data_IF_825533709095
#
_entry.id   IF_825533709095
#
_cell.length_a   1.000
_cell.length_b   1.000
_cell.length_c   1.000
_cell.angle_alpha   90.00
_cell.angle_beta   90.00
_cell.angle_gamma   90.00
#
_symmetry.space_group_name_H-M   'P 1'
#
loop_
_entity.id
_entity.type
_entity.pdbx_description
1 polymer ?
#
# COMPACT_ATOMS: atom_id res chain seq x y z
N UNK A 1 -75.72 -11.16 -10.14
CA UNK A 1 -74.12 -10.88 -9.42
C UNK A 1 -73.73 -9.94 -10.40
N UNK A 2 -73.62 -8.59 -9.84
CA UNK A 2 -73.64 -7.23 -10.92
C UNK A 2 -72.43 -7.67 -11.88
N UNK A 3 -72.05 -7.14 -12.77
CA UNK A 3 -71.11 -7.12 -13.92
C UNK A 3 -70.22 -5.83 -13.62
N UNK A 4 -70.53 -5.16 -13.21
CA UNK A 4 -69.81 -3.63 -12.58
C UNK A 4 -68.92 -4.72 -11.67
N UNK A 5 -69.09 -5.53 -10.00
CA UNK A 5 -68.66 -6.20 -9.35
C UNK A 5 -67.74 -7.03 -10.15
N UNK A 6 -67.88 -7.63 -11.17
CA UNK A 6 -66.77 -8.13 -11.84
C UNK A 6 -65.85 -7.31 -12.35
N UNK A 7 -66.37 -6.45 -12.76
CA UNK A 7 -65.31 -5.95 -13.63
C UNK A 7 -64.44 -5.11 -12.49
N UNK A 8 -64.80 -4.16 -11.64
CA UNK A 8 -64.22 -3.88 -10.74
C UNK A 8 -62.79 -5.04 -9.71
N UNK A 9 -63.32 -6.38 -9.58
CA UNK A 9 -62.72 -6.79 -9.05
C UNK A 9 -61.36 -7.79 -10.26
N UNK A 10 -61.77 -7.78 -11.39
CA UNK A 10 -60.87 -7.52 -12.22
C UNK A 10 -59.66 -6.58 -12.29
N UNK A 11 -60.03 -5.02 -12.54
CA UNK A 11 -59.67 -4.34 -12.64
C UNK A 11 -58.81 -4.05 -11.55
N UNK A 12 -58.98 -4.27 -10.38
CA UNK A 12 -58.11 -4.46 -8.79
C UNK A 12 -57.06 -5.42 -8.91
N UNK A 13 -57.12 -6.60 -9.39
CA UNK A 13 -56.59 -7.62 -9.45
C UNK A 13 -55.68 -7.60 -10.17
N UNK A 14 -55.99 -7.21 -11.36
CA UNK A 14 -54.47 -6.54 -12.71
C UNK A 14 -53.73 -5.02 -12.17
N UNK A 15 -54.15 -4.17 -11.25
CA UNK A 15 -53.74 -2.85 -10.91
C UNK A 15 -52.52 -3.43 -9.50
N UNK A 16 -53.00 -4.64 -8.85
CA UNK A 16 -52.08 -5.16 -7.73
C UNK A 16 -50.95 -5.52 -8.24
N UNK A 17 -51.14 -6.73 -9.62
CA UNK A 17 -49.98 -7.36 -10.06
C UNK A 17 -49.18 -6.71 -10.90
N UNK A 18 -49.40 -5.74 -11.11
CA UNK A 18 -48.63 -4.38 -11.71
C UNK A 18 -47.76 -3.28 -11.39
N UNK A 19 -48.44 -3.27 -9.69
CA UNK A 19 -47.99 -3.09 -8.20
C UNK A 19 -46.73 -3.09 -7.71
N UNK A 20 -46.82 -4.87 -7.74
CA UNK A 20 -46.29 -6.13 -6.82
C UNK A 20 -44.96 -5.78 -8.31
N UNK A 21 -45.27 -5.52 -9.83
CA UNK A 21 -44.36 -5.62 -10.33
C UNK A 21 -43.42 -4.85 -10.40
N UNK A 22 -43.41 -3.08 -9.69
CA UNK A 22 -42.69 -2.07 -10.13
C UNK A 22 -42.22 -2.05 -8.16
N UNK A 23 -42.86 -3.02 -7.21
CA UNK A 23 -41.97 -3.06 -6.12
C UNK A 23 -40.98 -4.05 -6.26
N UNK A 24 -41.09 -5.37 -7.01
CA UNK A 24 -39.89 -6.41 -7.08
C UNK A 24 -38.84 -5.89 -7.92
N UNK A 25 -39.23 -4.74 -9.13
CA UNK A 25 -38.55 -3.89 -9.83
C UNK A 25 -37.63 -3.50 -9.21
N UNK A 26 -37.91 -2.45 -8.49
CA UNK A 26 -37.32 -1.71 -7.18
C UNK A 26 -36.30 -2.24 -6.19
N UNK A 27 -36.91 -3.48 -5.78
CA UNK A 27 -36.21 -4.46 -4.95
C UNK A 27 -34.92 -4.92 -5.80
N UNK A 28 -35.36 -5.14 -6.64
CA UNK A 28 -34.29 -5.97 -7.51
C UNK A 28 -32.74 -5.12 -8.11
N UNK A 29 -33.36 -3.39 -8.49
CA UNK A 29 -32.31 -2.33 -8.55
C UNK A 29 -31.51 -2.33 -7.35
N UNK A 30 -32.35 -2.07 -6.16
CA UNK A 30 -31.22 -1.99 -4.70
C UNK A 30 -30.63 -3.31 -4.56
N UNK A 31 -30.83 -4.40 -5.19
CA UNK A 31 -29.95 -5.41 -4.76
C UNK A 31 -28.71 -5.38 -5.82
N UNK A 32 -29.17 -5.14 -6.92
CA UNK A 32 -27.53 -4.87 -7.95
C UNK A 32 -27.17 -3.66 -7.37
N UNK A 33 -27.60 -2.31 -7.05
CA UNK A 33 -26.41 -1.14 -6.24
C UNK A 33 -25.74 -2.15 -5.45
N UNK A 34 -26.46 -2.90 -4.38
CA UNK A 34 -25.84 -3.12 -3.25
C UNK A 34 -24.47 -3.84 -4.05
N UNK A 35 -24.32 -5.35 -4.58
CA UNK A 35 -23.61 -6.55 -5.12
C UNK A 35 -22.96 -5.31 -6.34
N UNK A 36 -23.01 -4.36 -6.75
CA UNK A 36 -21.79 -3.59 -7.78
C UNK A 36 -21.38 -2.50 -6.32
N UNK A 37 -21.66 -1.87 -5.96
CA UNK A 37 -21.30 -0.97 -5.12
C UNK A 37 -21.48 -1.04 -3.61
N UNK A 38 -21.70 -1.31 -3.20
CA UNK A 38 -22.22 -1.57 -1.51
C UNK A 38 -21.11 -2.00 -0.76
N UNK A 39 -20.47 -3.03 -1.28
CA UNK A 39 -19.40 -3.69 -0.58
C UNK A 39 -18.08 -2.76 -1.08
N UNK A 40 -18.14 -1.98 -2.20
CA UNK A 40 -17.04 -0.72 -2.50
C UNK A 40 -17.05 0.20 -1.77
N UNK A 41 -18.28 0.29 -0.68
CA UNK A 41 -18.39 1.86 0.18
C UNK A 41 -18.99 2.92 -1.00
N UNK A 42 -19.84 2.67 -1.75
CA UNK A 42 -20.06 4.29 -2.89
C UNK A 42 -21.47 4.20 -2.35
N UNK A 43 -21.89 5.52 -2.45
CA UNK A 43 -23.46 6.31 -2.45
C UNK A 43 -23.54 6.72 -3.60
N UNK A 44 -24.64 7.10 -4.03
CA UNK A 44 -24.96 7.70 -5.22
C UNK A 44 -26.46 8.60 -4.57
N UNK A 45 -27.00 9.23 -5.44
CA UNK A 45 -28.14 10.09 -5.33
C UNK A 45 -28.98 10.41 -6.87
N UNK A 46 -29.86 9.97 -6.73
CA UNK A 46 -31.17 10.43 -8.44
C UNK A 46 -30.02 11.95 -8.60
N UNK A 47 -31.17 12.24 -9.45
CA UNK A 47 -31.71 13.69 -10.54
C UNK A 47 -32.86 13.71 -9.32
N UNK A 48 -33.24 15.27 -9.33
CA UNK A 48 -34.63 15.44 -8.51
C UNK A 48 -35.91 15.19 -9.06
N UNK A 49 -36.94 14.64 -8.12
CA UNK A 49 -38.25 13.79 -8.81
C UNK A 49 -38.94 14.90 -7.80
N UNK A 50 -39.96 15.38 -8.72
CA UNK A 50 -41.32 15.97 -8.50
C UNK A 50 -42.70 14.72 -8.01
N UNK A 51 -42.65 14.52 -6.65
CA UNK A 51 -43.22 13.73 -6.38
C UNK A 51 -45.21 14.18 -6.47
N UNK A 52 -45.03 14.92 -6.27
CA UNK A 52 -46.49 15.49 -6.06
C UNK A 52 -46.56 17.11 -6.38
N UNK A 53 -47.96 17.52 -7.12
CA UNK A 53 -47.96 18.69 -6.80
C UNK A 53 -49.36 19.68 -6.47
N UNK A 54 -49.21 20.74 -5.67
CA UNK A 54 -50.28 21.26 -5.46
C UNK A 54 -50.99 22.84 -6.14
N UNK A 55 -51.96 22.64 -6.36
CA UNK A 55 -52.63 23.68 -7.02
C UNK A 55 -53.98 24.18 -6.42
N UNK A 56 -54.18 25.53 -6.70
CA UNK A 56 -54.90 26.41 -5.97
C UNK A 56 -56.64 26.48 -6.74
N UNK A 57 -57.40 27.45 -6.90
CA UNK A 57 -58.62 27.26 -6.98
C UNK A 57 -58.87 27.35 -8.13
N UNK A 58 -57.47 27.79 -9.11
CA UNK A 58 -57.60 28.55 -10.33
C UNK A 58 -56.62 27.46 -11.08
N UNK A 59 -56.55 26.08 -10.46
CA UNK A 59 -55.99 25.35 -11.27
C UNK A 59 -53.95 25.81 -11.83
N UNK A 60 -53.22 26.50 -10.61
CA UNK A 60 -52.08 27.32 -10.88
C UNK A 60 -51.47 26.79 -9.66
N UNK A 61 -50.07 26.23 -10.16
CA UNK A 61 -49.41 25.51 -8.97
C UNK A 61 -48.86 26.19 -7.71
N UNK A 62 -49.18 26.41 -6.67
CA UNK A 62 -48.80 26.41 -5.24
C UNK A 62 -47.51 26.19 -4.46
N UNK A 63 -47.27 25.04 -4.90
CA UNK A 63 -45.98 24.35 -4.27
C UNK A 63 -46.11 22.76 -4.81
N UNK A 64 -45.03 21.94 -4.28
CA UNK A 64 -45.04 20.90 -5.12
C UNK A 64 -44.32 20.31 -3.92
N UNK A 65 -44.10 18.42 -3.85
CA UNK A 65 -43.38 17.65 -2.80
C UNK A 65 -41.99 17.44 -3.88
N UNK A 66 -40.85 17.76 -3.72
CA UNK A 66 -39.63 17.43 -3.82
C UNK A 66 -38.91 15.73 -3.47
N UNK A 67 -38.88 14.99 -4.26
CA UNK A 67 -37.70 14.36 -3.70
C UNK A 67 -36.64 13.60 -4.56
N UNK A 68 -35.13 13.10 -3.79
CA UNK A 68 -34.42 12.67 -4.63
C UNK A 68 -34.25 11.22 -3.81
N UNK A 69 -33.86 10.03 -4.79
CA UNK A 69 -33.63 8.43 -4.24
C UNK A 69 -32.16 8.79 -3.68
N UNK A 70 -31.81 8.09 -3.13
CA UNK A 70 -30.27 7.63 -2.18
C UNK A 70 -29.85 6.38 -2.18
N UNK A 71 -29.06 6.07 -2.89
CA UNK A 71 -28.23 4.53 -2.63
C UNK A 71 -27.55 4.42 -1.25
N UNK A 72 -27.35 4.46 -0.12
CA UNK A 72 -26.74 4.60 1.07
C UNK A 72 -25.27 4.13 1.73
N UNK A 73 -24.79 2.63 0.19
CA UNK A 73 -24.73 1.48 0.42
C UNK A 73 -25.07 0.21 0.78
N UNK A 74 -26.12 0.56 1.36
CA UNK A 74 -26.83 -0.66 1.87
C UNK A 74 -28.33 -0.75 1.16
N UNK A 75 -28.83 -0.02 1.20
CA UNK A 75 -30.38 0.33 0.55
C UNK A 75 -30.76 1.67 -0.18
N UNK A 76 -31.74 1.72 -0.80
CA UNK A 76 -32.43 3.01 -1.64
C UNK A 76 -33.44 3.29 -0.43
N UNK A 77 -33.09 5.25 -0.15
CA UNK A 77 -34.00 6.06 0.84
C UNK A 77 -34.11 6.95 0.02
N UNK A 78 -35.42 7.74 0.48
CA UNK A 78 -36.51 8.93 -0.46
C UNK A 78 -35.97 9.80 0.80
N UNK A 79 -35.68 10.75 0.02
CA UNK A 79 -35.64 12.17 1.05
C UNK A 79 -36.34 13.00 0.07
N UNK A 80 -37.56 13.48 1.15
CA UNK A 80 -38.67 14.38 0.60
C UNK A 80 -38.77 15.31 1.21
N UNK A 81 -39.16 16.74 0.35
CA UNK A 81 -39.38 17.21 1.11
C UNK A 81 -40.30 18.48 0.40
N UNK A 82 -40.95 19.33 0.83
CA UNK A 82 -42.32 20.44 0.27
C UNK A 82 -41.02 22.01 0.05
N UNK A 83 -41.97 22.18 -1.26
CA UNK A 83 -41.84 23.67 -1.96
C UNK A 83 -42.92 24.59 -2.17
N UNK A 84 -42.54 25.92 -1.42
CA UNK A 84 -41.53 26.35 -0.98
C UNK A 84 -41.37 26.38 0.34
N UNK A 85 -40.33 25.56 0.69
CA UNK A 85 -40.18 25.37 1.88
C UNK A 85 -41.03 25.84 3.30
N UNK A 86 -41.27 24.97 4.01
CA UNK A 86 -41.60 25.75 5.14
C UNK A 86 -40.59 25.61 6.13
N UNK A 87 -39.99 27.14 6.96
CA UNK A 87 -39.14 27.47 8.11
C UNK A 87 -38.80 26.44 8.77
N UNK A 88 -37.81 25.86 8.51
CA UNK A 88 -37.14 25.09 9.65
C UNK A 88 -36.95 23.45 9.35
N UNK A 89 -37.97 23.22 8.25
CA UNK A 89 -38.23 21.35 7.84
C UNK A 89 -37.18 20.82 7.02
N UNK A 90 -36.41 20.02 7.75
CA UNK A 90 -35.43 19.17 7.31
C UNK A 90 -35.97 17.98 6.45
N UNK A 91 -35.44 17.95 5.15
CA UNK A 91 -36.31 16.50 4.39
C UNK A 91 -36.17 15.47 5.16
N UNK A 92 -37.95 15.09 4.72
CA UNK A 92 -38.29 13.58 5.81
C UNK A 92 -37.37 12.45 4.78
N UNK A 93 -37.56 11.61 5.63
CA UNK A 93 -36.94 10.29 5.22
C UNK A 93 -38.22 9.12 5.37
N UNK A 94 -38.01 8.42 4.11
CA UNK A 94 -39.04 7.68 3.25
C UNK A 94 -38.32 6.52 2.78
N UNK A 95 -38.51 5.07 3.56
CA UNK A 95 -38.08 3.62 3.08
C UNK A 95 -38.98 3.65 1.95
N UNK A 96 -38.81 2.56 1.44
CA UNK A 96 -39.03 1.96 0.20
C UNK A 96 -40.99 1.07 0.49
N UNK A 97 -40.99 0.68 1.70
CA UNK A 97 -42.13 0.43 2.31
C UNK A 97 -43.56 1.47 2.88
N UNK A 98 -42.85 2.40 3.14
CA UNK A 98 -43.48 3.48 4.13
C UNK A 98 -44.17 4.54 2.55
N UNK A 99 -43.62 4.10 1.43
CA UNK A 99 -44.33 5.02 -0.17
C UNK A 99 -45.86 4.76 -0.10
N UNK A 100 -46.16 5.99 -0.26
CA UNK A 100 -47.17 5.66 -1.59
C UNK A 100 -47.25 5.41 -2.60
N UNK A 101 -48.02 4.65 -3.22
CA UNK A 101 -48.14 3.90 -5.20
C UNK A 101 -47.74 4.95 -6.09
N UNK A 102 -48.19 6.15 -5.71
CA UNK A 102 -47.82 6.89 -6.98
C UNK A 102 -46.64 7.79 -6.74
N UNK A 103 -46.05 8.01 -5.64
CA UNK A 103 -44.35 7.91 -5.29
C UNK A 103 -43.79 6.90 -5.95
N UNK A 104 -43.74 5.35 -5.41
CA UNK A 104 -43.58 4.60 -6.19
C UNK A 104 -42.84 4.65 -7.63
N UNK A 105 -44.18 4.81 -8.40
CA UNK A 105 -44.08 4.70 -9.73
C UNK A 105 -43.47 5.86 -10.00
N UNK A 106 -43.27 6.99 -9.81
CA UNK A 106 -42.59 8.23 -9.71
C UNK A 106 -41.05 8.13 -9.63
N UNK A 107 -40.76 7.13 -8.64
CA UNK A 107 -38.96 6.82 -8.24
C UNK A 107 -38.61 5.47 -9.19
N UNK A 108 -39.50 4.59 -9.60
CA UNK A 108 -39.51 3.92 -10.47
C UNK A 108 -39.01 4.00 -11.99
N UNK A 109 -38.93 5.51 -12.30
CA UNK A 109 -39.21 5.97 -13.77
C UNK A 109 -37.83 5.49 -14.30
N UNK A 110 -37.53 5.08 -14.94
CA UNK A 110 -36.30 5.01 -15.94
C UNK A 110 -35.01 5.78 -15.87
N UNK A 111 -35.50 7.29 -16.21
CA UNK A 111 -35.07 8.44 -15.95
C UNK A 111 -33.89 8.50 -14.54
N UNK A 112 -34.87 8.16 -13.43
CA UNK A 112 -34.19 8.74 -12.18
C UNK A 112 -33.43 7.24 -11.60
N UNK A 113 -33.91 5.78 -11.86
CA UNK A 113 -32.84 4.65 -12.09
C UNK A 113 -31.45 4.74 -12.55
N UNK A 114 -31.38 5.34 -13.92
CA UNK A 114 -30.72 5.49 -14.43
C UNK A 114 -30.00 6.60 -13.98
N UNK A 115 -30.39 8.06 -13.35
CA UNK A 115 -29.19 8.81 -12.66
C UNK A 115 -28.69 8.29 -11.60
N UNK A 116 -29.57 7.13 -11.00
CA UNK A 116 -28.53 6.98 -9.87
C UNK A 116 -26.95 6.21 -9.94
N UNK A 117 -27.75 5.23 -11.12
CA UNK A 117 -26.48 4.17 -12.03
C UNK A 117 -25.45 5.32 -12.41
N UNK A 118 -25.55 6.09 -12.78
CA UNK A 118 -24.97 6.92 -13.64
C UNK A 118 -24.35 7.80 -12.84
N UNK A 119 -24.43 8.60 -11.89
CA UNK A 119 -24.01 9.02 -10.56
C UNK A 119 -23.02 7.64 -10.12
N UNK A 120 -23.11 6.76 -9.34
CA UNK A 120 -22.30 5.61 -8.99
C UNK A 120 -21.59 5.14 -9.83
N UNK A 121 -21.55 5.49 -10.63
CA UNK A 121 -20.56 4.98 -12.18
C UNK A 121 -19.26 6.01 -12.02
N UNK A 122 -19.85 7.17 -12.38
CA UNK A 122 -18.97 8.39 -12.38
C UNK A 122 -18.12 8.25 -11.31
N UNK A 123 -18.71 8.17 -9.86
CA UNK A 123 -17.79 8.32 -8.42
C UNK A 123 -17.16 7.31 -8.66
N UNK A 124 -17.45 5.81 -8.70
CA UNK A 124 -16.80 4.62 -9.13
C UNK A 124 -15.26 4.86 -9.85
N UNK A 125 -15.48 5.57 -10.77
CA UNK A 125 -14.88 5.84 -12.15
C UNK A 125 -13.37 7.12 -11.98
N UNK A 126 -14.17 7.97 -11.03
CA UNK A 126 -13.20 8.81 -10.53
C UNK A 126 -12.00 8.71 -9.40
N UNK A 127 -12.90 7.58 -8.78
CA UNK A 127 -11.77 7.10 -7.45
C UNK A 127 -11.02 5.97 -7.70
N UNK A 128 -11.59 5.66 -8.99
CA UNK A 128 -10.31 4.52 -9.95
C UNK A 128 -9.46 4.95 -10.01
N UNK A 129 -9.35 6.35 -10.77
CA UNK A 129 -8.34 7.27 -11.77
C UNK A 129 -7.87 7.94 -10.24
N UNK A 130 -7.94 8.01 -9.77
CA UNK A 130 -7.54 8.84 -8.13
C UNK A 130 -6.59 7.79 -7.67
N UNK A 131 -6.99 6.72 -7.26
CA UNK A 131 -6.77 5.11 -6.75
C UNK A 131 -5.18 5.08 -7.58
N UNK A 132 -5.47 4.98 -8.76
CA UNK A 132 -4.15 4.48 -9.71
C UNK A 132 -3.19 5.82 -9.55
N UNK A 133 -3.10 6.83 -9.86
CA UNK A 133 -2.76 8.35 -10.01
C UNK A 133 -1.63 7.92 -8.71
N UNK A 134 -2.57 7.79 -7.18
CA UNK A 134 -1.91 7.46 -6.27
C UNK A 134 -1.05 6.09 -6.12
N UNK A 135 -1.28 5.19 -6.47
CA UNK A 135 -0.25 4.03 -6.67
C UNK A 135 0.48 4.12 -7.63
N UNK A 136 0.48 4.54 -9.04
CA UNK A 136 2.09 5.11 -9.41
C UNK A 136 2.70 5.90 -8.56
N UNK A 137 2.10 7.11 -8.32
CA UNK A 137 2.94 8.05 -7.32
C UNK A 137 3.71 7.29 -6.57
N UNK A 138 3.12 6.54 -5.39
CA UNK A 138 4.01 5.65 -4.29
C UNK A 138 4.89 4.81 -5.15
N UNK A 139 4.69 4.11 -6.22
CA UNK A 139 5.38 2.82 -7.13
C UNK A 139 6.92 4.16 -7.34
N UNK A 140 6.79 4.53 -8.03
CA UNK A 140 7.76 5.81 -8.33
C UNK A 140 8.45 6.69 -7.41
N UNK A 141 7.84 6.56 -6.07
CA UNK A 141 8.86 7.35 -5.07
C UNK A 141 9.71 5.99 -4.42
N UNK A 142 9.05 5.10 -4.52
CA UNK A 142 9.98 3.58 -3.88
C UNK A 142 10.98 3.35 -4.86
N UNK A 143 10.76 3.81 -6.07
CA UNK A 143 11.49 3.29 -7.34
C UNK A 143 12.74 3.99 -7.04
N UNK A 144 12.34 5.81 -6.69
CA UNK A 144 13.15 6.84 -6.82
C UNK A 144 13.83 6.89 -5.13
N UNK A 145 13.55 5.94 -4.24
CA UNK A 145 14.42 5.80 -2.99
C UNK A 145 15.24 4.55 -2.87
N UNK A 146 15.06 3.21 -3.94
CA UNK A 146 15.77 2.60 -4.35
C UNK A 146 16.80 3.06 -5.29
N UNK A 147 16.55 3.73 -5.67
CA UNK A 147 17.87 4.58 -6.84
C UNK A 147 18.71 4.89 -6.07
N UNK A 148 18.51 5.96 -5.09
CA UNK A 148 19.21 6.89 -4.79
C UNK A 148 20.07 5.81 -3.28
N UNK A 149 19.38 4.78 -3.00
CA UNK A 149 19.87 3.90 -1.75
C UNK A 149 21.25 3.14 -3.02
N UNK A 150 21.17 2.64 -4.10
CA UNK A 150 21.59 2.36 -4.80
C UNK A 150 22.71 3.41 -5.23
N UNK A 151 22.62 4.59 -5.81
CA UNK A 151 23.92 5.71 -5.85
C UNK A 151 24.31 5.66 -4.85
N UNK A 152 23.93 5.66 -3.02
CA UNK A 152 24.61 6.49 -2.25
C UNK A 152 25.67 5.06 -2.25
N UNK A 153 25.60 3.57 -2.10
CA UNK A 153 26.06 2.65 -2.48
C UNK A 153 27.57 2.36 -3.61
N UNK A 154 26.75 2.96 -4.53
CA UNK A 154 28.07 2.77 -5.31
C UNK A 154 28.80 3.46 -5.19
N UNK A 155 28.31 4.76 -5.11
CA UNK A 155 29.46 6.37 -4.79
C UNK A 155 30.77 5.66 -3.88
N UNK A 156 30.46 5.30 -2.79
CA UNK A 156 30.82 4.43 -1.65
C UNK A 156 31.96 3.42 -1.71
N UNK A 157 31.48 2.60 -2.93
CA UNK A 157 32.40 1.70 -3.19
C UNK A 157 33.31 2.08 -4.40
N UNK A 158 33.26 2.94 -5.02
CA UNK A 158 34.53 3.51 -6.20
C UNK A 158 35.70 3.53 -5.44
N UNK A 159 36.39 3.63 -4.81
CA UNK A 159 37.47 3.73 -4.34
C UNK A 159 37.78 2.45 -4.36
N UNK A 160 37.17 0.93 -4.15
CA UNK A 160 37.65 -0.29 -3.93
C UNK A 160 36.72 -1.07 -5.56
N UNK A 161 37.57 -1.08 -6.19
CA UNK A 161 36.86 -1.73 -7.74
C UNK A 161 36.42 -3.34 -7.38
N UNK A 162 37.28 -4.12 -7.07
CA UNK A 162 36.87 -5.13 -6.17
C UNK A 162 35.82 -5.15 -5.48
N UNK A 163 35.31 -4.49 -4.35
CA UNK A 163 34.18 -4.51 -3.85
C UNK A 163 32.99 -3.78 -4.74
N UNK A 164 33.19 -3.05 -5.41
CA UNK A 164 32.19 -2.53 -6.47
C UNK A 164 31.31 -3.69 -7.53
N UNK A 165 32.50 -4.19 -7.99
CA UNK A 165 32.21 -5.29 -8.87
C UNK A 165 31.43 -6.53 -8.43
N UNK A 166 31.81 -6.67 -6.97
CA UNK A 166 31.04 -7.77 -6.22
C UNK A 166 29.66 -7.31 -6.07
N UNK A 167 29.75 -5.58 -5.76
CA UNK A 167 28.09 -5.45 -5.52
C UNK A 167 27.15 -4.97 -6.60
N UNK A 168 27.94 -4.98 -7.88
CA UNK A 168 26.91 -4.93 -9.22
C UNK A 168 26.91 -5.99 -9.51
N UNK A 169 27.53 -7.12 -9.35
CA UNK A 169 27.35 -8.29 -9.59
C UNK A 169 26.14 -8.88 -8.58
N UNK A 170 26.09 -8.62 -7.50
CA UNK A 170 25.12 -8.99 -6.50
C UNK A 170 23.78 -8.27 -6.80
N UNK A 171 23.70 -7.11 -7.60
CA UNK A 171 22.23 -5.71 -7.86
C UNK A 171 22.06 -6.13 -9.45
N UNK A 172 22.83 -6.62 -9.78
CA UNK A 172 22.09 -7.18 -11.38
C UNK A 172 21.86 -8.49 -11.68
N UNK A 173 21.83 -9.23 -10.52
CA UNK A 173 21.63 -10.43 -10.43
C UNK A 173 20.30 -10.93 -9.42
N UNK A 174 19.68 -9.56 -9.53
CA UNK A 174 18.61 -9.66 -8.19
C UNK A 174 17.02 -10.57 -9.14
N UNK A 175 17.02 -9.54 -10.26
CA UNK A 175 15.95 -10.10 -11.32
C UNK A 175 15.85 -11.86 -11.62
N UNK A 176 17.05 -11.58 -12.49
CA UNK A 176 17.51 -13.09 -13.33
C UNK A 176 18.06 -14.32 -13.01
N UNK A 177 18.99 -14.02 -11.65
CA UNK A 177 19.26 -15.03 -10.75
C UNK A 177 18.85 -14.98 -9.06
N UNK A 178 18.16 -14.71 -8.70
CA UNK A 178 17.96 -14.09 -6.88
C UNK A 178 18.94 -14.77 -6.23
N UNK A 179 19.11 -16.40 -6.20
CA UNK A 179 19.82 -16.97 -5.63
C UNK A 179 21.59 -16.87 -5.82
N UNK A 180 21.48 -16.42 -7.03
CA UNK A 180 23.13 -16.02 -7.25
C UNK A 180 23.58 -14.01 -6.62
N UNK A 181 22.31 -13.53 -6.71
CA UNK A 181 22.39 -12.05 -6.10
C UNK A 181 22.66 -12.38 -4.03
N UNK A 182 21.84 -13.04 -3.97
CA UNK A 182 22.51 -13.83 -1.92
C UNK A 182 23.68 -14.04 -2.00
N UNK A 183 24.26 -14.86 -3.02
CA UNK A 183 25.43 -15.58 -3.15
C UNK A 183 26.53 -14.41 -2.60
N UNK A 184 26.85 -13.48 -4.17
CA UNK A 184 27.34 -12.21 -4.20
C UNK A 184 27.30 -11.33 -3.35
N UNK A 185 26.48 -11.28 -2.79
CA UNK A 185 26.35 -10.09 -1.58
C UNK A 185 26.78 -10.95 -0.01
N UNK A 186 26.78 -12.26 0.27
CA UNK A 186 27.50 -13.27 1.09
C UNK A 186 29.10 -12.33 0.68
N UNK A 187 29.15 -12.89 -0.83
CA UNK A 187 30.90 -12.39 -1.04
C UNK A 187 31.59 -11.57 -0.48
N UNK A 188 30.44 -10.12 -0.89
CA UNK A 188 30.89 -8.96 -1.19
C UNK A 188 30.75 -8.48 0.90
N UNK A 189 30.37 -9.00 1.65
CA UNK A 189 30.40 -8.68 2.94
C UNK A 189 31.64 -9.30 3.75
N UNK A 190 31.88 -10.74 3.22
CA UNK A 190 33.24 -11.15 3.55
C UNK A 190 34.25 -10.74 3.14
N UNK A 191 34.31 -10.37 1.75
CA UNK A 191 35.25 -9.78 1.31
C UNK A 191 35.35 -8.44 1.54
N UNK A 192 34.28 -7.62 2.56
CA UNK A 192 34.71 -6.39 3.09
C UNK A 192 35.52 -6.37 4.41
N UNK A 193 34.86 -7.37 5.48
CA UNK A 193 35.12 -7.49 6.67
C UNK A 193 36.42 -7.78 6.64
N UNK A 194 36.94 -9.01 5.42
CA UNK A 194 38.30 -9.16 5.79
C UNK A 194 39.54 -7.94 5.31
N UNK A 195 38.94 -7.46 4.59
CA UNK A 195 39.88 -5.91 3.89
C UNK A 195 39.68 -5.03 5.58
N UNK A 196 38.84 -5.13 6.41
CA UNK A 196 38.69 -3.91 6.92
C UNK A 196 39.59 -4.52 8.05
N UNK A 197 39.69 -5.56 8.18
CA UNK A 197 40.53 -6.44 9.33
C UNK A 197 41.70 -6.01 9.00
N UNK A 198 42.48 -6.20 8.10
CA UNK A 198 43.54 -6.42 7.32
C UNK A 198 43.88 -4.29 7.23
N UNK A 199 43.07 -3.78 7.16
CA UNK A 199 43.44 -2.28 7.01
C UNK A 199 43.62 -1.80 8.21
N UNK A 200 43.05 -2.60 9.87
CA UNK A 200 43.42 -2.41 11.06
C UNK A 200 44.70 -3.20 11.76
N UNK A 201 45.26 -3.74 10.96
CA UNK A 201 46.25 -4.75 11.31
C UNK A 201 45.87 -5.82 11.80
N UNK A 202 45.24 -6.05 11.61
CA UNK A 202 44.58 -7.34 12.44
C UNK A 202 44.95 -9.23 11.77
N UNK A 203 45.67 -9.81 11.93
CA UNK A 203 46.25 -11.20 11.83
C UNK A 203 45.32 -11.94 12.14
N UNK A 204 45.56 -13.14 11.65
CA UNK A 204 45.01 -14.38 11.72
C UNK A 204 43.41 -14.48 11.24
N UNK A 205 42.89 -13.78 10.07
CA UNK A 205 41.43 -13.53 10.01
C UNK A 205 41.26 -14.23 8.50
N UNK A 206 42.29 -14.79 7.91
CA UNK A 206 42.21 -15.43 5.99
C UNK A 206 41.14 -16.22 6.41
N UNK A 207 40.74 -17.10 7.39
CA UNK A 207 40.04 -18.37 7.87
C UNK A 207 38.69 -18.01 8.26
N UNK A 208 38.92 -16.84 9.00
CA UNK A 208 37.59 -16.49 9.88
C UNK A 208 36.10 -16.54 8.51
N UNK A 209 34.95 -17.07 8.88
CA UNK A 209 33.98 -16.66 8.46
C UNK A 209 33.40 -15.32 8.32
N UNK A 210 32.37 -14.94 7.66
CA UNK A 210 31.60 -13.67 7.59
C UNK A 210 30.93 -13.68 8.83
N UNK A 211 30.57 -14.54 9.86
CA UNK A 211 30.21 -14.03 10.83
C UNK A 211 31.11 -13.94 11.80
N UNK A 212 32.58 -14.34 12.14
CA UNK A 212 33.65 -14.55 13.19
C UNK A 212 33.70 -13.34 12.12
N UNK A 213 34.15 -12.65 11.23
CA UNK A 213 35.21 -11.75 10.74
C UNK A 213 34.33 -10.21 11.46
N UNK A 214 33.43 -10.21 11.36
CA UNK A 214 31.79 -8.87 11.85
C UNK A 214 32.08 -8.93 12.80
N UNK A 215 32.26 -10.00 13.56
CA UNK A 215 32.42 -10.33 15.07
C UNK A 215 33.66 -9.65 15.83
N UNK A 216 35.01 -9.99 14.96
CA UNK A 216 36.18 -9.29 14.91
C UNK A 216 35.78 -7.92 15.06
N UNK A 217 35.47 -7.55 14.25
CA UNK A 217 35.54 -5.89 13.65
C UNK A 217 34.57 -5.42 14.92
N UNK A 218 33.40 -5.92 15.15
CA UNK A 218 32.31 -5.33 16.36
C UNK A 218 33.45 -5.52 17.76
N UNK A 219 34.31 -6.18 18.17
CA UNK A 219 35.00 -6.14 19.14
C UNK A 219 36.13 -5.00 19.12
N UNK A 220 36.83 -4.80 18.24
CA UNK A 220 37.99 -3.69 17.51
C UNK A 220 36.87 -2.34 17.92
N UNK A 221 35.79 -2.11 17.09
CA UNK A 221 35.37 -0.82 17.27
C UNK A 221 34.62 -0.36 18.47
N UNK A 222 34.01 -1.62 19.63
CA UNK A 222 34.41 -1.19 20.92
C UNK A 222 35.12 -0.80 21.57
N UNK A 223 36.00 -1.69 21.57
CA UNK A 223 37.56 -1.56 22.32
C UNK A 223 38.21 0.16 21.90
N UNK A 224 37.55 0.46 20.80
CA UNK A 224 38.04 2.12 20.04
C UNK A 224 37.41 3.12 20.24
N UNK A 225 36.30 2.39 21.00
CA UNK A 225 35.39 3.13 21.49
C UNK A 225 34.53 4.29 20.42
N UNK A 226 34.41 3.56 19.30
CA UNK A 226 33.53 4.04 17.88
C UNK A 226 32.09 4.27 18.26
N UNK A 227 31.56 3.21 18.43
CA UNK A 227 30.55 2.69 18.64
C UNK A 227 29.83 2.29 20.12
N UNK A 228 29.12 3.72 20.59
CA UNK A 228 28.51 3.47 21.88
C UNK A 228 26.91 3.08 22.11
N UNK A 229 26.71 2.65 23.16
CA UNK A 229 25.61 2.25 23.61
C UNK A 229 24.41 1.82 22.49
N UNK A 230 23.53 2.61 21.99
CA UNK A 230 22.41 2.55 20.83
C UNK A 230 23.22 1.92 19.08
N UNK A 231 24.16 2.33 18.99
CA UNK A 231 25.02 1.64 17.50
C UNK A 231 25.58 0.96 17.84
N UNK A 232 26.13 0.03 18.93
CA UNK A 232 26.89 -1.21 19.24
C UNK A 232 25.49 -1.91 19.60
N UNK A 233 23.57 -1.75 19.02
CA UNK A 233 22.51 -2.53 19.02
C UNK A 233 22.68 -3.04 17.53
N UNK A 234 22.90 -1.20 16.75
CA UNK A 234 23.10 -1.25 15.35
C UNK A 234 24.13 -2.43 14.75
N UNK A 235 25.39 -2.22 15.26
CA UNK A 235 26.18 -3.47 14.96
C UNK A 235 25.93 -4.75 15.17
N UNK A 236 25.46 -5.06 16.61
CA UNK A 236 24.96 -6.43 16.62
C UNK A 236 24.10 -7.09 16.01
N UNK A 237 23.14 -5.50 15.42
CA UNK A 237 21.95 -6.56 14.87
C UNK A 237 22.39 -6.62 13.55
N UNK A 238 23.60 -5.93 12.82
CA UNK A 238 24.18 -6.18 11.37
C UNK A 238 24.76 -7.92 11.47
N UNK A 239 25.64 -8.00 12.78
CA UNK A 239 26.29 -9.45 12.68
C UNK A 239 24.81 -10.33 12.82
N UNK A 240 23.95 -10.36 13.61
CA UNK A 240 22.73 -11.31 13.14
C UNK A 240 22.22 -11.50 11.91
N UNK A 241 22.05 -10.22 10.59
CA UNK A 241 22.28 -9.83 9.72
C UNK A 241 23.15 -10.70 8.50
N UNK A 242 24.42 -10.78 8.63
CA UNK A 242 24.90 -11.34 8.35
C UNK A 242 24.78 -12.87 8.78
N UNK A 243 24.67 -13.13 9.66
CA UNK A 243 24.17 -14.61 10.12
C UNK A 243 23.45 -15.50 9.35
N UNK A 244 21.85 -14.42 9.44
CA UNK A 244 20.89 -14.77 8.14
C UNK A 244 21.46 -14.77 6.88
N UNK A 245 22.21 -14.24 6.44
CA UNK A 245 22.42 -14.01 4.91
C UNK A 245 23.32 -15.29 4.78
N UNK A 246 24.13 -15.55 5.58
CA UNK A 246 25.50 -16.53 5.37
C UNK A 246 24.14 -18.01 5.26
N UNK A 247 23.54 -18.11 6.16
CA UNK A 247 22.08 -19.04 6.19
C UNK A 247 21.06 -19.29 5.06
N UNK A 248 20.78 -18.20 4.78
CA UNK A 248 19.90 -18.05 3.29
C UNK A 248 20.74 -18.70 2.21
N UNK A 249 22.12 -18.16 2.22
CA UNK A 249 23.05 -18.40 1.26
C UNK A 249 23.39 -20.23 1.21
N UNK A 250 23.54 -20.60 2.03
CA UNK A 250 23.69 -22.15 2.39
C UNK A 250 22.53 -22.56 1.97
N UNK A 251 21.12 -22.54 1.82
CA UNK A 251 19.81 -22.88 1.78
C UNK A 251 19.78 -22.78 0.38
N UNK A 252 19.93 -21.77 -0.31
CA UNK A 252 19.16 -21.19 -1.43
C UNK A 252 20.44 -21.02 -2.48
N UNK A 253 21.67 -20.88 -2.44
CA UNK A 253 22.77 -21.29 -3.53
C UNK A 253 23.30 -22.42 -3.85
N UNK A 254 23.15 -22.73 -5.08
CA UNK A 254 23.36 -24.23 -5.98
C UNK A 254 24.57 -24.25 -5.30
N UNK A 255 25.40 -24.26 -4.28
CA UNK A 255 26.96 -24.75 -3.73
C UNK A 255 26.57 -26.42 -3.64
N UNK A 256 25.49 -27.02 -2.62
CA UNK A 256 25.23 -28.17 -2.65
C UNK A 256 24.33 -28.92 -3.47
N UNK A 257 23.88 -28.56 -4.52
CA UNK A 257 22.79 -28.92 -5.53
C UNK A 257 21.36 -28.60 -4.85
N UNK A 258 20.46 -28.99 -5.96
CA UNK A 258 19.15 -28.48 -5.71
C UNK A 258 18.56 -29.68 -4.99
N UNK A 259 18.71 -29.67 -3.70
CA UNK A 259 17.75 -30.89 -3.03
C UNK A 259 16.16 -30.79 -3.16
N UNK A 260 15.92 -32.02 -3.11
CA UNK A 260 14.10 -32.32 -2.69
C UNK A 260 13.32 -31.53 -2.09
N UNK A 261 12.44 -30.58 -2.95
CA UNK A 261 11.78 -29.51 -2.41
C UNK A 261 12.71 -27.83 -1.91
N UNK A 262 13.00 -27.79 -3.07
CA UNK A 262 14.02 -26.59 -3.34
C UNK A 262 12.65 -25.51 -3.58
N UNK A 263 12.78 -24.72 -3.10
CA UNK A 263 12.04 -23.09 -3.59
C UNK A 263 13.17 -22.15 -4.01
N UNK A 264 13.08 -21.49 -5.02
CA UNK A 264 14.02 -20.19 -5.30
C UNK A 264 14.08 -19.38 -4.24
N UNK A 265 14.50 -18.12 -3.79
CA UNK A 265 14.25 -17.22 -3.61
C UNK A 265 13.27 -15.86 -4.14
N UNK A 266 12.48 -15.38 -3.35
CA UNK A 266 12.08 -14.59 -4.17
C UNK A 266 12.57 -13.45 -4.49
N UNK A 267 12.41 -12.54 -5.54
CA UNK A 267 13.27 -11.44 -6.09
C UNK A 267 13.27 -10.07 -5.18
N UNK A 268 12.20 -9.86 -4.43
CA UNK A 268 12.12 -9.10 -2.86
C UNK A 268 13.17 -9.37 -2.09
N UNK A 269 13.27 -10.76 -1.75
CA UNK A 269 14.37 -11.52 -0.70
C UNK A 269 15.78 -11.09 -0.82
N UNK A 270 15.96 -11.17 -2.75
CA UNK A 270 17.70 -10.92 -3.34
C UNK A 270 18.03 -9.53 -3.04
N UNK A 271 16.42 -8.97 -3.70
CA UNK A 271 16.65 -7.11 -3.56
C UNK A 271 17.20 -6.57 -1.99
N UNK A 272 16.72 -7.06 -0.95
CA UNK A 272 16.64 -6.33 -0.07
C UNK A 272 18.05 -7.53 0.53
N UNK A 273 18.55 -8.08 0.45
CA UNK A 273 20.08 -8.68 0.84
C UNK A 273 21.11 -8.24 0.13
N UNK A 274 20.51 -7.87 -1.63
CA UNK A 274 21.47 -7.00 -2.12
C UNK A 274 21.81 -5.60 -1.21
N UNK A 275 20.43 -4.81 -0.92
CA UNK A 275 21.13 -3.68 -0.27
C UNK A 275 21.40 -3.63 0.99
N UNK A 276 21.14 -4.67 1.89
CA UNK A 276 21.55 -4.90 2.93
C UNK A 276 23.20 -5.13 3.03
N UNK A 277 23.44 -6.48 2.54
CA UNK A 277 24.92 -6.37 1.94
C UNK A 277 25.78 -4.81 1.80
N UNK A 278 24.94 -4.14 0.77
CA UNK A 278 25.99 -3.28 0.49
C UNK A 278 26.16 -2.19 1.57
N UNK A 279 24.70 -1.60 2.02
CA UNK A 279 24.53 -0.63 3.41
C UNK A 279 25.15 -1.39 4.38
N UNK A 280 25.78 -2.25 4.87
CA UNK A 280 26.28 -2.52 5.95
C UNK A 280 28.30 -2.64 5.43
N UNK A 281 28.43 -3.22 4.34
CA UNK A 281 29.45 -3.05 3.79
C UNK A 281 29.94 -1.67 3.97
N UNK A 282 29.37 -0.78 3.44
CA UNK A 282 29.51 0.54 3.21
C UNK A 282 29.58 1.19 4.65
N UNK A 283 28.97 1.06 5.35
CA UNK A 283 28.68 1.15 6.93
C UNK A 283 30.07 1.01 8.02
N UNK A 284 30.46 -0.27 7.79
CA UNK A 284 31.90 -0.82 8.17
C UNK A 284 33.17 -0.42 7.83
N UNK A 285 33.13 -0.28 6.66
CA UNK A 285 34.37 0.59 6.09
C UNK A 285 34.40 2.24 6.50
N UNK A 286 33.01 2.86 6.46
CA UNK A 286 33.08 3.96 7.34
C UNK A 286 34.06 4.14 8.83
N UNK A 287 33.21 3.26 9.12
CA UNK A 287 34.02 2.86 10.65
C UNK A 287 35.31 2.79 10.84
N UNK A 288 35.90 2.00 9.61
CA UNK A 288 36.90 1.88 9.96
C UNK A 288 38.14 3.27 9.39
N UNK A 289 37.56 4.00 8.66
CA UNK A 289 38.03 5.04 8.45
C UNK A 289 38.40 5.83 9.76
N UNK A 290 36.95 6.25 10.24
CA UNK A 290 37.43 7.06 11.68
C UNK A 290 37.71 6.37 12.59
N UNK A 291 38.01 5.00 12.41
CA UNK A 291 38.76 4.15 13.93
C UNK A 291 40.49 4.97 13.39
N UNK A 292 40.85 4.84 12.33
CA UNK A 292 42.20 5.12 11.62
C UNK A 292 42.75 7.00 11.98
N UNK A 293 41.37 7.58 11.40
CA UNK A 293 41.59 9.07 11.76
C UNK A 293 41.93 9.37 13.19
N UNK A 294 41.33 8.48 14.27
CA UNK A 294 41.26 8.60 15.35
C UNK A 294 42.81 8.38 16.12
N UNK A 295 43.73 7.35 15.26
CA UNK A 295 45.16 7.36 15.66
C UNK A 295 45.80 7.75 14.92
N UNK A 296 46.09 8.71 14.07
CA UNK A 296 46.63 9.55 13.34
C UNK A 296 46.84 10.91 14.41
N UNK A 297 45.26 10.83 14.96
CA UNK A 297 45.32 12.57 15.97
C UNK A 297 45.97 11.96 17.06
N UNK A 298 45.95 11.01 18.24
CA UNK A 298 46.57 10.72 18.94
C UNK A 298 48.05 10.88 18.90
N UNK A 299 48.65 10.57 17.93
CA UNK A 299 50.44 10.65 17.58
C UNK A 299 50.73 11.29 17.28
N UNK A 300 50.40 12.33 17.05
CA UNK A 300 50.89 13.68 17.16
C UNK A 300 51.18 14.85 17.86
N UNK A 301 51.19 14.61 19.64
CA UNK A 301 51.15 15.42 20.13
C UNK A 301 52.91 15.19 20.77
N UNK A 302 53.81 15.63 20.63
CA UNK A 302 55.42 15.41 20.85
C UNK A 302 55.11 15.72 22.40
N UNK A 303 56.04 14.64 22.52
CA UNK A 303 56.30 14.05 23.95
C UNK A 303 57.37 15.46 24.09
N UNK A 304 56.98 16.17 25.36
CA UNK A 304 57.39 17.08 25.95
C UNK A 304 58.43 16.63 26.77
N UNK A 305 59.63 16.45 26.65
CA UNK A 305 60.71 15.82 27.14
C UNK A 305 60.69 17.36 28.18
N UNK A 306 60.72 17.10 29.18
CA UNK A 306 60.84 18.39 30.04
C UNK A 306 62.98 18.51 30.36
N UNK A 307 63.16 19.24 30.20
CA UNK A 307 64.76 19.39 30.38
C UNK A 307 65.23 19.43 31.15
N UNK A 308 66.10 19.27 32.45
CA UNK A 308 66.75 19.78 33.65
C UNK A 308 66.61 20.72 34.20
#
# INVERSE_FOLDING_TARGET
>A
MNKALKDLALASERLRIERTRVWDGLKAFEKILIEQAGELGFAAQSDRIILEEFFDQEDEPVGHIEGRLHFNRKRLVLYAHQVPEVHDRKPEKHFLGDLSTDWLKRISAPEILHSIAANLAFYMQSDLEDTQRVADELSRYLSEQKARTDEDIQSELTDDLALLDLWTQCHNTVRTKPENSIGHGAVLLESTFKRCLTKLGYTGHEDFSMADSIGALNTIFYEKDLIKSYSGQLLAGAVKMCSSIGTTRNKVAGVHGKVEGYVAPSEDLAQLMSHLSGAVSVFVRKQVELALESEENTTGVPDLADPD
#
